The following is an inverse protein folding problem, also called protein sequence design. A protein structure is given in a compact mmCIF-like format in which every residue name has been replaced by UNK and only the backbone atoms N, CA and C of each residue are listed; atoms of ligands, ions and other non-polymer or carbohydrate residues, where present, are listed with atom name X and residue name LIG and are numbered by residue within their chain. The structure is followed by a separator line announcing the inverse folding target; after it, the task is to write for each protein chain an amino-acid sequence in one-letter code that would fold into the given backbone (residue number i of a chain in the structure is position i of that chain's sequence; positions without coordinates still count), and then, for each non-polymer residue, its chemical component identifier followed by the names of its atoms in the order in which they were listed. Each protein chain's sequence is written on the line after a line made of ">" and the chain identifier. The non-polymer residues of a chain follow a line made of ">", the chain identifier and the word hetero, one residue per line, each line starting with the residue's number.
data_IF_692415726896
#
_entry.id   IF_692415726896
#
_cell.length_a   1.000
_cell.length_b   1.000
_cell.length_c   1.000
_cell.angle_alpha   90.00
_cell.angle_beta   90.00
_cell.angle_gamma   90.00
#
_symmetry.space_group_name_H-M   'P 1'
#
loop_
_entity.id
_entity.type
_entity.pdbx_description
1 polymer ?
#
# COMPACT_ATOMS: atom_id res chain seq x y z
N UNK A 1 2.76 2.72 16.39
CA UNK A 1 2.72 4.06 16.39
C UNK A 1 3.36 4.71 15.46
N UNK A 2 2.23 4.68 14.07
CA UNK A 2 3.15 4.87 13.21
C UNK A 2 2.45 6.78 12.73
N UNK A 3 3.32 7.34 12.81
CA UNK A 3 2.95 8.30 12.51
C UNK A 3 3.61 8.91 10.75
N UNK A 4 2.89 8.38 9.68
CA UNK A 4 3.11 8.59 8.36
C UNK A 4 2.41 9.97 7.75
N UNK A 5 2.14 10.75 8.42
CA UNK A 5 2.16 12.07 7.66
C UNK A 5 2.85 13.51 8.66
N UNK A 6 4.23 14.43 7.57
CA UNK A 6 4.26 15.24 7.85
C UNK A 6 3.45 15.97 8.57
N UNK A 7 2.74 16.43 9.93
CA UNK A 7 2.50 17.74 10.28
C UNK A 7 1.21 18.35 9.49
N UNK A 8 0.65 17.65 8.31
CA UNK A 8 0.24 19.40 6.72
C UNK A 8 -0.99 18.69 6.66
N UNK A 9 -2.04 17.16 6.98
CA UNK A 9 -3.49 17.66 7.02
C UNK A 9 -4.20 17.14 8.03
N UNK A 10 -5.30 17.53 7.92
CA UNK A 10 -6.14 17.39 8.97
C UNK A 10 -7.12 16.00 9.01
N UNK A 11 -7.25 15.50 7.67
CA UNK A 11 -8.36 14.45 7.12
C UNK A 11 -7.29 12.96 8.03
N UNK A 12 -5.96 12.87 7.94
CA UNK A 12 -5.01 11.86 8.35
C UNK A 12 -5.58 11.81 10.19
N UNK A 13 -6.37 12.38 10.75
CA UNK A 13 -7.21 12.43 12.01
C UNK A 13 -7.64 11.24 12.24
N UNK A 14 -8.77 10.45 11.02
CA UNK A 14 -10.19 9.79 11.52
C UNK A 14 -9.67 8.69 11.91
N UNK A 15 -10.66 8.51 12.73
CA UNK A 15 -10.04 7.36 13.73
C UNK A 15 -10.47 6.07 13.01
N UNK A 16 -11.43 5.64 11.62
CA UNK A 16 -11.53 4.75 11.07
C UNK A 16 -10.19 4.63 9.81
N UNK A 17 -9.42 5.22 9.66
CA UNK A 17 -8.49 5.46 8.77
C UNK A 17 -7.29 4.31 8.93
N UNK A 18 -7.36 3.29 8.18
CA UNK A 18 -5.91 2.40 8.47
C UNK A 18 -5.00 2.71 7.02
N UNK A 19 -3.57 2.77 7.47
CA UNK A 19 -2.76 3.17 6.43
C UNK A 19 -1.78 1.98 6.07
N UNK A 20 -1.54 1.65 4.67
CA UNK A 20 -0.62 0.42 4.92
C UNK A 20 1.27 1.15 4.36
N UNK A 21 1.92 0.61 4.68
CA UNK A 21 3.10 0.47 4.75
C UNK A 21 3.83 -0.25 3.54
N UNK A 22 4.62 -0.20 3.05
CA UNK A 22 5.25 -0.97 1.94
C UNK A 22 5.64 -2.71 2.39
N UNK A 23 6.33 -2.41 3.61
CA UNK A 23 6.11 -3.88 4.81
C UNK A 23 5.28 -4.04 5.15
N UNK A 24 3.70 -3.57 5.29
CA UNK A 24 2.93 -4.45 5.48
C UNK A 24 2.27 -5.33 3.77
N UNK A 25 2.32 -3.90 2.83
CA UNK A 25 2.32 -4.29 1.25
C UNK A 25 2.85 -5.95 1.18
N UNK A 26 4.37 -5.90 1.37
CA UNK A 26 5.23 -7.23 1.52
C UNK A 26 5.04 -7.99 2.15
N UNK A 27 4.01 -8.04 3.35
CA UNK A 27 3.57 -9.17 4.46
C UNK A 27 2.43 -9.33 3.58
N UNK A 28 1.46 -8.76 3.24
CA UNK A 28 0.15 -9.33 2.51
C UNK A 28 0.72 -10.05 1.40
N UNK A 29 1.40 -10.04 0.78
CA UNK A 29 1.80 -10.56 -0.40
C UNK A 29 2.41 -11.61 -0.20
N UNK A 30 3.20 -12.09 1.04
CA UNK A 30 3.63 -13.60 1.18
C UNK A 30 2.68 -14.19 0.68
N UNK A 31 3.62 -15.61 0.13
CA UNK A 31 3.51 -16.67 -0.86
C UNK A 31 2.78 -16.47 -1.96
N UNK A 32 2.92 -15.00 -2.66
CA UNK A 32 2.63 -14.67 -3.85
C UNK A 32 4.16 -14.35 -4.46
N UNK A 33 4.36 -14.23 -6.05
CA UNK A 33 5.65 -13.47 -6.71
C UNK A 33 4.74 -12.20 -6.81
N UNK A 34 5.85 -11.03 -6.51
CA UNK A 34 5.26 -9.74 -6.25
C UNK A 34 6.31 -9.46 -7.80
N UNK A 35 5.84 -8.85 -8.90
CA UNK A 35 5.85 -8.57 -10.14
C UNK A 35 6.08 -6.82 -10.00
N UNK A 36 5.57 -6.36 -9.41
CA UNK A 36 5.50 -4.68 -9.27
C UNK A 36 5.14 -4.32 -7.43
N UNK A 37 6.07 -3.50 -7.49
CA UNK A 37 5.48 -2.87 -5.96
C UNK A 37 6.54 -1.20 -6.10
N UNK A 38 5.56 -0.40 -6.24
CA UNK A 38 5.99 0.87 -6.24
C UNK A 38 5.02 2.14 -5.41
N UNK A 39 6.38 2.87 -4.79
CA UNK A 39 5.65 3.63 -4.12
C UNK A 39 5.64 5.29 -4.34
N UNK A 40 4.75 6.00 -4.65
CA UNK A 40 5.11 7.16 -4.98
C UNK A 40 4.16 8.08 -3.89
N UNK A 41 4.70 9.44 -3.53
CA UNK A 41 4.27 10.44 -2.95
C UNK A 41 4.42 11.60 -3.99
N UNK A 42 3.55 12.11 -3.88
CA UNK A 42 3.03 13.28 -4.56
C UNK A 42 2.15 14.44 -3.59
N UNK A 43 2.57 15.47 -4.20
CA UNK A 43 1.43 16.72 -3.67
C UNK A 43 0.00 16.68 -4.84
N UNK A 44 -1.02 16.68 -4.11
CA UNK A 44 -2.30 16.61 -5.39
C UNK A 44 -3.25 17.89 -4.15
N UNK A 45 -3.86 18.13 -5.39
CA UNK A 45 -5.32 19.54 -5.08
C UNK A 45 -6.54 18.49 -5.00
N UNK A 46 -7.05 18.23 -3.96
CA UNK A 46 -8.69 18.10 -3.34
C UNK A 46 -9.14 19.22 -3.02
N UNK A 47 -10.45 19.09 -3.66
CA UNK A 47 -11.62 20.56 -2.97
C UNK A 47 -10.92 21.79 -2.63
N UNK A 48 -10.23 22.47 -2.92
CA UNK A 48 -9.35 23.20 -2.87
C UNK A 48 -8.31 23.52 -2.00
N UNK A 49 -7.69 22.14 -1.06
CA UNK A 49 -6.77 21.95 -0.51
C UNK A 49 -5.79 21.04 -1.09
N UNK A 50 -4.60 21.29 -0.53
CA UNK A 50 -3.25 20.69 -1.31
C UNK A 50 -3.40 19.43 -0.19
N UNK A 51 -3.45 18.17 -0.62
CA UNK A 51 -2.93 16.65 -0.27
C UNK A 51 -1.52 16.18 -0.23
N UNK A 52 -0.81 15.78 0.83
CA UNK A 52 -0.12 14.60 0.21
C UNK A 52 -0.50 13.31 0.00
N UNK A 53 -0.61 12.72 -1.35
CA UNK A 53 -1.19 11.35 -2.20
C UNK A 53 -0.20 10.59 -2.06
N UNK A 54 -0.30 9.73 -0.93
CA UNK A 54 0.64 8.14 -0.84
C UNK A 54 -0.22 7.28 -1.08
N UNK A 55 0.62 6.60 -2.74
CA UNK A 55 0.05 5.49 -3.24
C UNK A 55 1.26 3.87 -3.55
N UNK A 56 0.93 3.08 -3.15
CA UNK A 56 1.58 2.06 -3.52
C UNK A 56 0.80 1.28 -4.50
N UNK A 57 1.40 0.63 -5.50
CA UNK A 57 1.09 0.67 -6.85
C UNK A 57 1.83 -1.35 -7.02
N UNK A 58 0.73 -2.37 -6.75
CA UNK A 58 1.32 -3.74 -6.16
C UNK A 58 0.74 -4.62 -7.53
N UNK A 59 1.70 -5.20 -8.02
CA UNK A 59 0.80 -5.95 -8.92
C UNK A 59 1.77 -7.72 -8.50
N UNK A 60 0.88 -8.46 -8.23
CA UNK A 60 1.44 -10.27 -7.35
C UNK A 60 0.95 -11.02 -8.27
N UNK A 61 1.59 -12.26 -8.79
CA UNK A 61 1.20 -13.34 -9.37
C UNK A 61 1.54 -14.20 -8.27
N UNK A 62 -0.13 -15.63 -8.81
CA UNK A 62 0.18 -16.75 -8.00
C UNK A 62 1.21 -17.60 -8.40
N UNK A 63 2.17 -18.10 -7.37
CA UNK A 63 3.04 -18.79 -7.74
C UNK A 63 2.02 -20.33 -7.90
N UNK A 64 1.93 -21.24 -9.06
CA UNK A 64 1.35 -22.44 -9.20
C UNK A 64 2.88 -23.52 -8.49
N UNK A 65 2.24 -24.04 -6.93
CA UNK A 65 3.11 -25.42 -6.75
C UNK A 65 2.74 -26.43 -7.58
N UNK A 66 3.95 -27.00 -8.10
CA UNK A 66 4.06 -27.74 -8.68
C UNK A 66 3.58 -29.26 -8.32
N UNK A 67 2.81 -29.71 -7.19
CA UNK A 67 2.35 -30.64 -6.84
C UNK A 67 1.00 -30.49 -6.12
N UNK A 68 -0.29 -30.95 -7.54
CA UNK A 68 -1.27 -31.18 -6.78
C UNK A 68 -1.76 -32.27 -8.18
N UNK A 69 -1.28 -32.89 -8.52
CA UNK A 69 -1.68 -33.81 -9.83
C UNK A 69 -1.29 -34.99 -9.91
N UNK A 70 -0.58 -35.46 -8.45
CA UNK A 70 -0.67 -36.70 -8.31
C UNK A 70 -1.19 -37.48 -7.34
N UNK A 71 -2.13 -38.05 -6.69
CA UNK A 71 -2.33 -38.64 -6.23
C UNK A 71 -3.67 -39.73 -6.55
#
# INVERSE_FOLDING_TARGET
>A
MGHFFGLRHSWASQVQMSFQSVEDVRRLSEGLEVILLRETESPMIIDSESVNWHRIDVIVRKVHSAKADQA
#
